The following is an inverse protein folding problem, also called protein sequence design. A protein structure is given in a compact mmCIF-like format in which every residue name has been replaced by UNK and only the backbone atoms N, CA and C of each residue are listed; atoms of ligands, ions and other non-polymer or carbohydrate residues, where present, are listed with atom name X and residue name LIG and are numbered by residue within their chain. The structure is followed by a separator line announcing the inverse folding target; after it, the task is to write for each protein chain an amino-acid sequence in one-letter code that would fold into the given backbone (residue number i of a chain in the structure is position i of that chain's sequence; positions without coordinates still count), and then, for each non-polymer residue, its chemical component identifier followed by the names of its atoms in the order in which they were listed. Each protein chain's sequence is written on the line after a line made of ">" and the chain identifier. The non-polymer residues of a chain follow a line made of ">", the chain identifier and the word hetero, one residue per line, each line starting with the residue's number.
data_IF_832291533032
#
_entry.id   IF_832291533032
#
_cell.length_a   1.000
_cell.length_b   1.000
_cell.length_c   1.000
_cell.angle_alpha   90.00
_cell.angle_beta   90.00
_cell.angle_gamma   90.00
#
_symmetry.space_group_name_H-M   'P 1'
#
loop_
_entity.id
_entity.type
_entity.pdbx_description
1 polymer ?
#
# COMPACT_ATOMS: atom_id res chain seq x y z
N UNK A 1 -21.57 28.91 7.07
CA UNK A 1 -21.45 28.08 5.79
C UNK A 1 -22.33 28.11 4.52
N UNK A 2 -21.58 27.73 3.75
CA UNK A 2 -22.82 28.49 2.44
C UNK A 2 -23.52 27.39 2.18
N UNK A 3 -24.74 27.22 1.41
CA UNK A 3 -25.14 25.91 0.63
C UNK A 3 -24.36 25.26 -0.06
N UNK A 4 -23.11 25.78 -0.95
CA UNK A 4 -22.13 24.58 -1.29
C UNK A 4 -21.15 23.77 -0.69
N UNK A 5 -20.98 24.85 0.20
CA UNK A 5 -20.13 23.96 1.37
C UNK A 5 -20.51 22.53 1.87
N UNK A 6 -22.26 22.58 2.50
CA UNK A 6 -22.88 21.89 3.32
C UNK A 6 -23.25 20.60 2.37
N UNK A 7 -23.37 21.04 0.99
CA UNK A 7 -23.60 19.99 -0.16
C UNK A 7 -21.90 19.03 -0.80
N UNK A 8 -20.58 20.24 -0.42
CA UNK A 8 -19.60 19.42 -1.02
C UNK A 8 -19.63 18.19 0.15
N UNK A 9 -19.89 18.87 1.89
CA UNK A 9 -19.67 17.86 2.85
C UNK A 9 -20.27 16.76 2.51
N UNK A 10 -21.24 17.20 2.48
CA UNK A 10 -22.77 15.92 2.19
C UNK A 10 -22.20 14.63 1.30
N UNK A 11 -21.65 15.43 0.49
CA UNK A 11 -21.11 14.01 -0.90
C UNK A 11 -19.68 13.96 -0.66
N UNK A 12 -18.96 14.00 0.25
CA UNK A 12 -17.78 13.27 0.63
C UNK A 12 -17.35 12.52 1.96
N UNK A 13 -18.67 12.99 2.67
CA UNK A 13 -19.42 12.00 4.03
C UNK A 13 -20.18 10.86 2.88
N UNK A 14 -21.10 11.04 2.39
CA UNK A 14 -21.36 9.52 1.00
C UNK A 14 -19.81 9.11 0.63
N UNK A 15 -19.61 9.69 0.14
CA UNK A 15 -18.46 8.94 -0.88
C UNK A 15 -17.41 7.86 0.26
N UNK A 16 -17.33 8.42 1.46
CA UNK A 16 -16.53 7.76 2.07
C UNK A 16 -17.47 6.70 3.07
N UNK A 17 -18.62 7.28 3.16
CA UNK A 17 -19.46 5.60 3.78
C UNK A 17 -19.53 4.69 2.69
N UNK A 18 -19.87 4.84 1.19
CA UNK A 18 -19.90 3.76 0.22
C UNK A 18 -18.29 3.08 0.41
N UNK A 19 -17.18 3.80 0.54
CA UNK A 19 -15.68 2.91 0.22
C UNK A 19 -15.57 2.42 1.67
N UNK A 20 -16.06 2.46 2.77
CA UNK A 20 -15.95 1.83 4.33
C UNK A 20 -16.63 0.51 3.78
N UNK A 21 -17.70 0.85 3.10
CA UNK A 21 -18.44 -0.24 2.97
C UNK A 21 -18.32 -1.27 2.10
N UNK A 22 -17.60 -0.93 1.22
CA UNK A 22 -16.94 -1.81 -0.20
C UNK A 22 -15.50 -2.21 0.23
N UNK A 23 -14.84 -1.27 1.27
CA UNK A 23 -13.84 -1.90 1.80
C UNK A 23 -13.83 -3.18 2.68
N UNK A 24 -15.00 -2.70 3.28
CA UNK A 24 -15.02 -4.09 4.47
C UNK A 24 -15.84 -4.81 3.98
N UNK A 25 -16.65 -5.05 2.60
CA UNK A 25 -17.38 -6.20 1.84
C UNK A 25 -16.43 -7.07 1.29
N UNK A 26 -15.37 -6.46 0.73
CA UNK A 26 -13.93 -6.76 -0.28
C UNK A 26 -13.36 -7.95 0.57
N UNK A 27 -12.63 -7.34 2.03
CA UNK A 27 -11.51 -8.20 2.71
C UNK A 27 -12.50 -9.11 3.44
N UNK A 28 -13.52 -9.58 3.52
CA UNK A 28 -14.82 -10.22 3.75
C UNK A 28 -14.51 -11.62 2.98
N UNK A 29 -15.67 -11.17 2.13
CA UNK A 29 -15.93 -12.06 0.91
C UNK A 29 -14.97 -11.72 -0.27
N UNK A 30 -14.02 -11.68 -0.87
CA UNK A 30 -13.33 -11.12 -1.54
C UNK A 30 -13.94 -10.28 -2.89
N UNK A 31 -13.16 -10.33 -3.46
CA UNK A 31 -13.46 -8.73 -4.93
C UNK A 31 -14.69 -9.39 -5.74
N UNK A 32 -14.64 -10.91 -5.94
CA UNK A 32 -15.43 -11.29 -7.29
C UNK A 32 -16.59 -11.39 -6.32
N UNK A 33 -17.01 -11.89 -4.98
CA UNK A 33 -18.20 -12.07 -4.64
C UNK A 33 -19.35 -11.10 -4.33
N UNK A 34 -18.79 -9.43 -4.28
CA UNK A 34 -19.12 -8.61 -4.37
C UNK A 34 -19.79 -7.51 -5.05
N UNK A 35 -21.04 -7.34 -4.64
CA UNK A 35 -21.96 -6.51 -5.51
C UNK A 35 -22.02 -5.19 -5.60
N UNK A 36 -22.21 -4.27 -6.16
CA UNK A 36 -22.68 -2.50 -6.22
C UNK A 36 -23.95 -2.78 -5.05
N UNK A 37 -24.64 -3.56 -5.17
CA UNK A 37 -26.10 -4.16 -4.49
C UNK A 37 -25.65 -4.40 -2.80
N UNK A 38 -24.80 -5.42 -2.95
CA UNK A 38 -24.13 -5.77 -1.66
C UNK A 38 -23.82 -4.40 -1.09
N UNK A 39 -23.08 -3.55 -1.22
CA UNK A 39 -22.12 -2.35 -0.65
C UNK A 39 -23.50 -1.59 -0.61
N UNK A 40 -24.68 -1.31 -1.80
CA UNK A 40 -25.93 -0.53 -1.30
C UNK A 40 -26.62 -0.82 0.09
N UNK A 41 -26.97 -2.25 -0.03
CA UNK A 41 -27.62 -3.01 1.04
C UNK A 41 -26.65 -2.67 2.61
N UNK A 42 -25.38 -2.93 2.89
CA UNK A 42 -24.62 -2.46 3.92
C UNK A 42 -25.07 -1.28 4.39
N UNK A 43 -25.00 -0.42 3.72
CA UNK A 43 -25.63 1.11 3.97
C UNK A 43 -26.25 1.29 4.01
N UNK A 44 -27.87 0.85 4.02
CA UNK A 44 -29.08 0.69 3.57
C UNK A 44 -29.65 1.85 2.64
N UNK A 45 -28.72 1.74 1.20
CA UNK A 45 -29.13 2.90 0.15
C UNK A 45 -29.62 1.76 -0.83
N UNK A 46 -30.09 2.71 -1.78
CA UNK A 46 -30.17 2.00 -3.22
C UNK A 46 -29.15 2.08 -4.03
N UNK A 47 -28.96 0.93 -4.61
CA UNK A 47 -27.84 0.86 -6.15
C UNK A 47 -27.92 2.02 -6.46
N UNK A 48 -28.33 2.88 -6.72
CA UNK A 48 -28.77 4.04 -8.21
C UNK A 48 -28.05 5.11 -6.82
N UNK A 49 -27.94 4.68 -5.48
CA UNK A 49 -27.20 5.94 -4.90
C UNK A 49 -25.69 5.74 -5.29
N UNK A 50 -25.04 4.12 -5.00
CA UNK A 50 -23.62 4.19 -5.54
C UNK A 50 -23.24 4.75 -6.74
N UNK A 51 -24.17 4.71 -7.78
CA UNK A 51 -24.15 5.40 -9.41
C UNK A 51 -24.07 6.79 -9.47
N UNK A 52 -24.56 7.16 -8.60
CA UNK A 52 -24.02 8.99 -8.34
C UNK A 52 -22.57 9.61 -8.16
N UNK A 53 -21.72 8.37 -7.11
CA UNK A 53 -20.43 8.61 -7.00
C UNK A 53 -19.70 7.38 -7.58
N UNK A 54 -19.66 6.61 -8.16
CA UNK A 54 -19.20 5.68 -8.45
C UNK A 54 -19.56 4.95 -9.99
N UNK A 55 -19.06 4.72 -11.10
CA UNK A 55 -19.67 4.01 -12.31
C UNK A 55 -19.86 2.85 -12.17
N UNK A 56 -18.71 2.12 -10.95
CA UNK A 56 -19.11 0.34 -11.24
C UNK A 56 -18.00 -0.32 -10.01
N UNK A 57 -17.60 -0.98 -9.69
CA UNK A 57 -17.06 -1.81 -8.98
C UNK A 57 -15.62 -1.80 -8.73
N UNK A 58 -15.47 -1.36 -10.33
CA UNK A 58 -13.52 -1.54 -10.57
C UNK A 58 -13.41 0.01 -10.01
N UNK A 59 -14.44 1.17 -10.34
CA UNK A 59 -13.82 1.92 -9.41
C UNK A 59 -13.93 2.33 -7.92
N UNK A 60 -14.70 1.48 -7.19
CA UNK A 60 -15.03 1.55 -6.10
C UNK A 60 -13.39 0.91 -5.72
N UNK A 61 -12.97 -0.33 -6.04
CA UNK A 61 -11.94 -1.01 -5.72
C UNK A 61 -10.60 0.07 -6.14
N UNK A 62 -10.72 0.59 -7.11
CA UNK A 62 -9.87 1.16 -6.89
C UNK A 62 -9.12 2.60 -6.76
N UNK A 63 -10.21 3.23 -6.36
CA UNK A 63 -10.46 4.60 -5.12
C UNK A 63 -9.75 3.84 -3.91
N UNK A 64 -10.41 2.96 -3.24
CA UNK A 64 -9.98 2.24 -2.34
C UNK A 64 -8.10 1.67 -2.77
N UNK A 65 -7.42 1.51 -3.13
CA UNK A 65 -6.25 1.14 -3.76
C UNK A 65 -5.58 2.56 -3.30
N UNK A 66 -5.73 4.14 -4.28
CA UNK A 66 -5.45 4.99 -4.29
C UNK A 66 -5.04 5.73 -2.86
N UNK A 67 -6.62 5.03 -1.70
CA UNK A 67 -6.58 5.30 -0.11
C UNK A 67 -5.40 5.05 0.02
N UNK A 68 -5.27 3.56 0.09
CA UNK A 68 -4.29 2.53 0.87
C UNK A 68 -2.48 3.21 0.25
N UNK A 69 -2.43 3.41 -1.06
CA UNK A 69 -1.30 3.79 -1.36
C UNK A 69 -1.04 5.18 -0.87
N UNK A 70 -2.10 6.43 -0.81
CA UNK A 70 -1.84 7.51 0.10
C UNK A 70 -1.14 7.64 1.48
N UNK A 71 -2.12 6.79 2.00
CA UNK A 71 -1.85 6.45 3.57
C UNK A 71 -0.07 6.00 3.23
N UNK A 72 0.05 5.12 2.17
CA UNK A 72 1.17 4.25 2.88
C UNK A 72 2.78 5.37 2.29
N UNK A 73 2.27 6.26 1.26
CA UNK A 73 3.42 7.68 1.38
C UNK A 73 3.24 8.34 2.42
N UNK A 74 2.29 8.19 2.55
CA UNK A 74 2.44 9.37 4.08
C UNK A 74 3.51 9.03 5.49
N UNK A 75 3.12 7.27 5.68
CA UNK A 75 3.74 7.11 6.24
C UNK A 75 5.40 7.25 5.98
N UNK A 76 5.91 7.33 4.94
CA UNK A 76 7.48 7.85 4.67
C UNK A 76 7.58 8.95 4.52
N UNK A 77 6.85 9.80 5.43
CA UNK A 77 6.94 11.77 5.48
C UNK A 77 8.40 11.48 6.74
N UNK A 78 8.12 10.49 7.47
CA UNK A 78 9.95 11.25 8.50
C UNK A 78 10.88 10.71 8.26
N UNK A 79 11.29 10.27 6.99
CA UNK A 79 12.47 10.10 6.23
C UNK A 79 13.03 11.26 5.73
N UNK A 80 12.21 12.80 4.96
CA UNK A 80 12.49 13.49 4.88
C UNK A 80 13.42 14.50 5.82
N UNK A 81 13.47 13.92 7.08
CA UNK A 81 14.43 14.70 8.59
C UNK A 81 15.91 14.27 7.82
N UNK A 82 15.77 12.43 7.55
CA UNK A 82 16.97 12.32 7.65
C UNK A 82 18.35 12.44 6.29
N UNK A 83 19.15 12.43 6.66
CA UNK A 83 20.22 13.44 5.98
C UNK A 83 21.40 12.40 4.99
N UNK A 84 21.84 10.97 5.57
CA UNK A 84 22.11 10.11 5.06
C UNK A 84 21.22 9.22 4.25
N UNK A 85 21.74 8.82 2.83
CA UNK A 85 20.40 8.44 1.84
C UNK A 85 20.21 6.74 2.59
N UNK A 86 21.02 5.82 3.05
CA UNK A 86 21.54 5.07 3.37
C UNK A 86 20.64 4.73 4.94
N UNK A 87 20.46 5.74 5.70
CA UNK A 87 19.62 5.79 6.89
C UNK A 87 18.00 5.97 6.35
N UNK A 88 17.83 6.99 5.29
CA UNK A 88 16.89 6.81 4.65
C UNK A 88 15.88 5.70 4.54
N UNK A 89 16.99 5.33 3.68
CA UNK A 89 16.30 3.24 2.68
C UNK A 89 16.14 2.79 4.00
N UNK A 90 17.04 2.59 4.91
CA UNK A 90 16.75 1.75 6.21
C UNK A 90 15.71 1.87 6.91
N UNK A 91 15.46 3.65 7.70
CA UNK A 91 13.74 3.74 7.96
C UNK A 91 12.53 3.61 7.06
N UNK A 92 12.79 3.57 5.70
CA UNK A 92 11.86 3.61 4.82
C UNK A 92 11.45 1.75 4.84
N UNK A 93 12.28 1.12 4.79
CA UNK A 93 11.84 -0.06 5.05
C UNK A 93 11.07 -0.68 6.14
N UNK A 94 11.55 -0.13 7.35
CA UNK A 94 11.16 -0.14 8.88
C UNK A 94 9.58 0.73 9.17
N UNK A 95 9.77 1.54 7.79
CA UNK A 95 8.07 2.36 8.07
C UNK A 95 7.02 1.23 6.96
N UNK A 96 7.60 1.15 5.88
CA UNK A 96 6.94 -0.46 5.28
C UNK A 96 6.29 -1.59 5.95
N UNK A 97 7.50 -2.01 6.42
CA UNK A 97 7.16 -3.01 7.58
C UNK A 97 5.80 -2.56 8.59
N UNK A 98 6.03 -1.79 9.40
CA UNK A 98 5.29 -1.11 10.28
C UNK A 98 4.15 -1.20 9.79
N UNK A 99 3.56 -0.19 8.21
CA UNK A 99 2.62 -0.19 7.92
C UNK A 99 1.67 -1.41 7.62
N UNK A 100 2.78 -2.50 6.88
CA UNK A 100 1.98 -3.96 6.60
C UNK A 100 1.66 -4.02 7.90
N UNK A 101 2.25 -4.32 9.24
CA UNK A 101 1.71 -4.60 10.62
C UNK A 101 0.25 -3.83 10.66
N UNK A 102 0.58 -2.77 10.63
CA UNK A 102 -0.34 -1.75 11.63
C UNK A 102 -1.40 -1.76 10.47
N UNK A 103 -1.83 -2.06 9.19
CA UNK A 103 -2.74 -1.76 8.70
C UNK A 103 -2.96 -3.57 7.38
N UNK A 104 -2.93 -4.00 8.06
CA UNK A 104 -2.76 -6.14 7.68
C UNK A 104 -4.33 -5.81 6.21
N UNK A 105 -5.24 -5.18 6.83
CA UNK A 105 -6.04 -5.22 5.81
C UNK A 105 -6.09 -4.25 4.66
N UNK A 106 -5.26 -2.96 4.30
CA UNK A 106 -4.76 -2.25 3.63
C UNK A 106 -3.48 -2.85 2.67
N UNK A 107 -3.11 -3.90 3.35
CA UNK A 107 -2.08 -4.85 2.74
C UNK A 107 -2.72 -5.90 1.74
N UNK A 108 -3.58 -6.48 1.95
CA UNK A 108 -4.41 -7.43 1.85
C UNK A 108 -4.61 -7.02 0.26
N UNK A 109 -5.66 -5.51 0.36
CA UNK A 109 -6.25 -4.94 -0.33
C UNK A 109 -5.03 -4.33 -1.60
N UNK A 110 -3.76 -3.83 -1.43
CA UNK A 110 -3.19 -3.33 -2.31
C UNK A 110 -2.52 -4.68 -3.21
N UNK A 111 -2.13 -5.91 -2.24
CA UNK A 111 -0.61 -6.35 -2.83
C UNK A 111 -0.91 -8.17 -3.23
N UNK A 112 -2.48 -8.49 -2.26
CA UNK A 112 -3.06 -9.59 -2.28
C UNK A 112 -4.22 -10.36 -2.61
N UNK A 113 -5.12 -9.43 -2.64
CA UNK A 113 -6.59 -9.30 -3.50
C UNK A 113 -6.27 -9.83 -4.67
N UNK A 114 -7.14 -11.28 -4.88
CA UNK A 114 -7.08 -11.47 -6.00
C UNK A 114 -8.27 -10.27 -7.10
N UNK A 115 -8.33 -9.25 -7.51
CA UNK A 115 -9.01 -8.72 -8.43
C UNK A 115 -8.65 -8.27 -9.68
N UNK A 116 -9.30 -8.18 -10.86
CA UNK A 116 -9.07 -7.66 -12.17
C UNK A 116 -8.06 -6.65 -12.40
N UNK A 117 -6.82 -6.64 -12.29
CA UNK A 117 -5.53 -5.17 -11.99
C UNK A 117 -5.49 -4.67 -13.37
N UNK A 118 -5.67 -5.32 -14.21
CA UNK A 118 -5.73 -5.43 -15.82
C UNK A 118 -6.59 -4.25 -15.87
N UNK A 119 -7.70 -4.29 -15.35
CA UNK A 119 -8.73 -3.41 -15.51
C UNK A 119 -8.39 -2.02 -15.41
N UNK A 120 -7.77 -1.81 -13.60
CA UNK A 120 -6.79 -0.65 -13.44
C UNK A 120 -5.51 -0.38 -14.32
N UNK A 121 -5.14 -1.18 -14.63
CA UNK A 121 -3.74 -0.69 -15.41
C UNK A 121 -3.67 0.17 -16.61
N UNK A 122 -4.91 -0.42 -17.23
CA UNK A 122 -5.78 0.19 -18.85
C UNK A 122 -5.84 1.86 -19.06
N UNK A 123 -6.08 1.97 -17.53
CA UNK A 123 -6.44 3.64 -17.19
C UNK A 123 -4.61 4.56 -17.15
N UNK A 124 -4.83 4.93 -17.77
CA UNK A 124 -3.24 5.63 -17.66
C UNK A 124 -3.33 6.92 -16.56
N UNK A 125 -4.57 7.13 -16.63
CA UNK A 125 -4.20 8.47 -15.62
C UNK A 125 -4.39 8.48 -14.15
N UNK A 126 -4.72 6.82 -13.89
CA UNK A 126 -5.40 6.41 -12.53
C UNK A 126 -4.82 5.83 -11.44
N UNK A 127 -3.81 4.78 -12.26
CA UNK A 127 -2.86 4.27 -11.39
C UNK A 127 -1.77 4.80 -11.03
N UNK A 128 -1.78 6.20 -10.51
CA UNK A 128 -0.47 7.15 -10.16
C UNK A 128 -0.43 7.17 -9.00
N UNK A 129 -0.59 6.88 -7.44
CA UNK A 129 -0.62 6.83 -6.14
C UNK A 129 0.16 5.25 -6.14
N UNK A 130 -0.05 4.34 -6.79
CA UNK A 130 1.01 2.99 -6.90
C UNK A 130 2.36 3.42 -7.60
N UNK A 131 2.17 4.18 -8.37
CA UNK A 131 3.41 4.24 -9.38
C UNK A 131 4.31 5.39 -8.16
N UNK A 132 3.75 6.30 -7.94
CA UNK A 132 4.57 7.18 -6.76
C UNK A 132 4.73 6.77 -5.95
N UNK A 133 3.92 5.91 -5.37
CA UNK A 133 4.64 5.05 -3.82
C UNK A 133 6.34 4.12 -4.21
N UNK A 134 6.21 3.76 -4.94
CA UNK A 134 7.66 3.22 -6.01
C UNK A 134 8.71 3.97 -6.48
N UNK A 135 7.90 5.15 -6.81
CA UNK A 135 8.82 6.28 -7.22
C UNK A 135 9.84 7.12 -5.87
N UNK A 136 9.18 6.92 -5.13
CA UNK A 136 9.93 7.27 -3.70
C UNK A 136 10.69 6.55 -2.91
N UNK A 137 10.64 5.00 -3.65
CA UNK A 137 11.24 4.51 -3.23
C UNK A 137 13.01 4.48 -4.11
N UNK A 138 12.37 4.39 -5.46
CA UNK A 138 13.57 5.03 -6.66
C UNK A 138 14.16 5.77 -6.67
N UNK A 139 13.92 7.08 -5.95
CA UNK A 139 14.45 8.06 -5.71
C UNK A 139 15.39 8.27 -4.80
N UNK A 140 15.04 7.41 -3.36
CA UNK A 140 15.76 6.96 -2.20
C UNK A 140 16.75 6.27 -2.92
N UNK A 141 16.47 5.60 -3.10
CA UNK A 141 17.87 4.31 -3.78
C UNK A 141 18.40 5.14 -4.91
N UNK A 142 17.69 5.88 -5.98
CA UNK A 142 18.79 6.58 -6.46
C UNK A 142 20.21 7.93 -5.64
N UNK A 143 19.32 8.06 -4.56
CA UNK A 143 20.16 9.10 -4.00
C UNK A 143 21.39 8.21 -2.89
N UNK A 144 21.21 7.12 -2.98
CA UNK A 144 22.00 6.17 -2.37
C UNK A 144 23.01 6.02 -3.12
N UNK A 145 22.74 5.82 -4.54
CA UNK A 145 23.92 5.35 -6.08
C UNK A 145 24.62 6.45 -6.15
N UNK A 146 24.28 7.48 -5.66
CA UNK A 146 25.00 8.99 -6.07
C UNK A 146 25.79 9.12 -5.13
N UNK A 147 25.67 8.79 -3.99
CA UNK A 147 26.06 9.09 -2.62
C UNK A 147 27.35 7.65 -2.53
N UNK A 148 27.31 7.13 -3.75
CA UNK A 148 28.24 5.45 -3.62
C UNK A 148 28.15 4.32 -2.61
N UNK A 149 27.17 4.76 -2.26
CA UNK A 149 26.44 3.55 -0.79
C UNK A 149 25.81 2.36 -1.03
N UNK A 150 24.93 2.41 -2.38
CA UNK A 150 25.14 1.43 -3.84
C UNK A 150 25.65 1.46 -4.56
N UNK A 151 26.33 0.04 -4.75
CA UNK A 151 27.35 0.13 -6.58
C UNK A 151 26.60 -0.37 -7.83
N UNK A 152 25.34 -0.83 -7.31
CA UNK A 152 24.48 -1.24 -9.14
C UNK A 152 24.02 0.12 -9.46
N UNK A 153 24.12 0.50 -11.00
CA UNK A 153 24.18 1.91 -11.25
C UNK A 153 22.52 1.96 -11.63
N UNK A 154 21.39 1.33 -11.78
CA UNK A 154 19.86 1.04 -11.88
C UNK A 154 19.04 0.87 -10.73
N UNK A 155 18.81 2.37 -10.25
CA UNK A 155 17.73 2.81 -9.54
C UNK A 155 16.38 1.77 -9.63
N UNK A 156 16.04 1.44 -10.67
CA UNK A 156 15.02 0.56 -11.02
C UNK A 156 14.91 -0.80 -10.25
N UNK A 157 16.17 -1.19 -10.69
CA UNK A 157 16.27 -2.80 -10.42
C UNK A 157 16.46 -2.66 -9.14
N UNK A 158 17.59 -1.57 -8.59
CA UNK A 158 18.08 -2.14 -7.26
C UNK A 158 16.78 -2.02 -6.10
N UNK A 159 15.79 -0.81 -6.98
CA UNK A 159 14.62 -0.72 -5.91
C UNK A 159 13.37 -1.88 -6.37
N UNK A 160 13.32 -2.78 -6.98
CA UNK A 160 12.64 -4.05 -7.21
C UNK A 160 13.30 -4.85 -6.06
N UNK A 161 14.91 -5.09 -6.56
CA UNK A 161 15.04 -6.35 -5.46
C UNK A 161 14.63 -5.72 -3.98
N UNK A 162 14.99 -4.76 -3.78
CA UNK A 162 14.55 -3.78 -2.48
C UNK A 162 13.88 -4.28 -1.81
N UNK A 163 12.69 -3.85 -3.04
CA UNK A 163 10.74 -4.06 -2.37
C UNK A 163 10.60 -5.60 -2.35
N UNK A 164 11.20 -6.06 -3.07
CA UNK A 164 10.84 -7.59 -3.21
C UNK A 164 10.95 -8.41 -2.05
N UNK A 165 12.31 -8.24 -1.15
CA UNK A 165 13.06 -9.01 -0.54
C UNK A 165 11.79 -7.90 0.93
N UNK A 166 11.38 -6.78 1.20
CA UNK A 166 10.96 -5.94 2.44
C UNK A 166 9.37 -6.61 2.45
N UNK A 167 8.88 -6.18 1.13
CA UNK A 167 7.72 -7.28 0.69
C UNK A 167 7.64 -8.47 1.38
N UNK A 168 8.10 -9.39 0.38
CA UNK A 168 8.56 -10.71 1.27
C UNK A 168 8.51 -10.96 2.56
N UNK A 169 8.88 -10.38 2.92
CA UNK A 169 9.57 -11.11 4.68
C UNK A 169 8.02 -10.15 5.40
N UNK A 170 7.31 -9.03 4.71
CA UNK A 170 6.21 -8.84 5.83
C UNK A 170 5.13 -9.17 5.24
N UNK A 171 4.99 -10.12 4.08
CA UNK A 171 3.82 -10.93 3.37
C UNK A 171 4.37 -12.37 4.18
N UNK A 172 5.34 -13.02 4.06
CA UNK A 172 6.02 -14.12 5.08
C UNK A 172 5.44 -14.10 6.95
N UNK A 173 5.19 -12.92 7.02
CA UNK A 173 4.68 -13.07 8.53
C UNK A 173 3.81 -12.95 8.96
N UNK A 174 3.33 -11.64 8.04
CA UNK A 174 1.73 -10.90 8.03
C UNK A 174 0.98 -12.41 7.76
N UNK A 175 1.15 -13.20 6.62
CA UNK A 175 0.25 -14.37 6.12
C UNK A 175 0.22 -15.59 7.28
N UNK A 176 1.06 -15.58 8.05
CA UNK A 176 1.31 -16.97 8.84
C UNK A 176 2.08 -18.19 8.14
N UNK A 177 2.87 -17.58 7.45
CA UNK A 177 4.07 -18.62 6.96
C UNK A 177 5.40 -18.90 7.37
N UNK A 178 5.79 -18.10 8.64
CA UNK A 178 6.51 -18.60 9.28
C UNK A 178 6.35 -19.83 10.19
N UNK A 179 5.47 -20.39 10.41
CA UNK A 179 4.75 -21.77 11.02
C UNK A 179 6.39 -22.42 11.48
N UNK A 180 7.58 -22.87 10.31
CA UNK A 180 8.65 -23.31 10.28
C UNK A 180 9.68 -22.74 11.43
N UNK A 181 9.07 -21.93 12.15
CA UNK A 181 9.78 -20.86 13.42
C UNK A 181 8.96 -21.13 14.85
N UNK A 182 9.89 -21.50 16.08
CA UNK A 182 9.08 -21.26 17.26
C UNK A 182 8.20 -19.91 17.10
N UNK A 183 7.60 -19.97 18.05
CA UNK A 183 6.43 -18.34 18.55
C UNK A 183 8.05 -17.20 18.78
N UNK A 184 8.58 -17.69 20.17
CA UNK A 184 9.87 -16.52 20.62
C UNK A 184 10.73 -16.12 19.16
N UNK A 185 10.68 -16.85 18.27
CA UNK A 185 12.03 -16.62 17.12
C UNK A 185 11.49 -15.99 16.33
N UNK A 186 10.00 -15.84 16.11
CA UNK A 186 9.48 -15.30 14.79
C UNK A 186 9.47 -13.81 14.66
N UNK A 187 9.17 -13.26 15.89
CA UNK A 187 9.45 -11.66 15.95
C UNK A 187 10.97 -11.20 15.76
N UNK A 188 11.60 -12.03 16.91
CA UNK A 188 13.23 -11.42 16.40
C UNK A 188 13.65 -11.75 15.67
N UNK A 189 13.42 -12.84 14.36
CA UNK A 189 13.58 -13.62 13.22
C UNK A 189 13.39 -12.16 12.05
N UNK A 190 12.09 -11.61 12.06
CA UNK A 190 12.27 -10.96 11.30
C UNK A 190 13.04 -9.43 11.16
N UNK A 191 13.18 -8.93 12.38
CA UNK A 191 14.07 -7.74 12.51
C UNK A 191 15.39 -8.23 12.32
N UNK A 192 15.89 -9.35 12.65
CA UNK A 192 17.15 -10.02 12.59
C UNK A 192 17.26 -9.72 10.89
N UNK A 193 16.32 -10.39 10.43
CA UNK A 193 16.39 -10.28 8.70
C UNK A 193 16.69 -9.30 8.11
N UNK A 194 15.94 -8.57 8.47
CA UNK A 194 15.87 -7.13 7.84
C UNK A 194 17.18 -6.10 8.38
N UNK A 195 18.13 -6.49 9.41
CA UNK A 195 18.88 -5.90 9.67
C UNK A 195 19.96 -6.43 9.02
N UNK A 196 20.03 -7.81 8.81
CA UNK A 196 21.14 -8.60 8.24
C UNK A 196 20.96 -8.06 6.68
N UNK A 197 19.67 -8.02 5.93
CA UNK A 197 19.41 -6.97 4.96
C UNK A 197 20.06 -5.69 4.32
N UNK A 198 19.69 -4.90 5.44
CA UNK A 198 20.36 -3.90 5.73
C UNK A 198 21.82 -3.66 5.47
N UNK A 199 22.33 -4.62 6.18
CA UNK A 199 24.12 -4.73 6.32
C UNK A 199 24.65 -5.33 4.67
N UNK A 200 23.67 -5.90 4.01
CA UNK A 200 24.18 -6.90 2.96
C UNK A 200 24.35 -5.48 1.87
N UNK A 201 23.17 -4.86 2.28
CA UNK A 201 22.88 -4.06 0.96
C UNK A 201 24.43 -2.71 1.28
N UNK A 202 24.77 -2.43 2.42
CA UNK A 202 25.79 -1.09 2.92
C UNK A 202 27.06 -1.81 2.32
N UNK A 203 27.71 -2.94 1.76
CA UNK A 203 28.39 -3.33 1.50
C UNK A 203 28.87 -3.79 0.17
N UNK A 204 27.73 -2.83 -0.33
CA UNK A 204 27.48 -3.05 -1.95
C UNK A 204 26.50 -3.73 -2.64
N UNK A 205 25.55 -3.42 -2.45
CA UNK A 205 24.81 -3.72 -3.60
C UNK A 205 24.63 -3.64 -4.99
#
# INVERSE_FOLDING_TARGET
>A
MGILERKEREREEMRRLILEAAQKLFLANGYEKVSIRNIADEIEYSPATIYLYFKDKNELFFALHQQAFRKLINEFAPIAHLQKPMDKLEEMGRLYIRFAFENPELFDLMFIMNAPMEAIECREDIWDDGHQAFHVLQNVVQECIDSGAIKHPDAERAGLLIWSMVHGLAALFLRKRMMIFGEERKKNLMDEAYDLFVQTIRKGL
#
